data_IF_852669609655
#
_entry.id   IF_852669609655
#
_cell.length_a   1.000
_cell.length_b   1.000
_cell.length_c   1.000
_cell.angle_alpha   90.00
_cell.angle_beta   90.00
_cell.angle_gamma   90.00
#
_symmetry.space_group_name_H-M   'P 1'
#
loop_
_entity.id
_entity.type
_entity.pdbx_description
1 polymer ?
#
# COMPACT_ATOMS: atom_id res chain seq x y z
N UNK A 1 -31.77 -12.09 -11.14
CA UNK A 1 -30.67 -9.97 -12.20
C UNK A 1 -30.88 -9.67 -11.14
N UNK A 2 -29.42 -8.86 -10.98
CA UNK A 2 -29.10 -7.68 -10.93
C UNK A 2 -27.82 -7.68 -11.67
N UNK A 3 -28.42 -6.66 -12.57
CA UNK A 3 -27.63 -5.96 -13.92
C UNK A 3 -26.71 -4.82 -13.28
N UNK A 4 -25.55 -4.99 -12.90
CA UNK A 4 -24.86 -3.75 -12.48
C UNK A 4 -23.27 -4.22 -12.63
N UNK A 5 -22.84 -5.05 -13.11
CA UNK A 5 -21.26 -5.36 -12.89
C UNK A 5 -20.44 -4.36 -14.57
N UNK A 6 -19.74 -3.01 -14.04
CA UNK A 6 -19.56 -2.06 -15.07
C UNK A 6 -17.96 -2.94 -15.69
N UNK A 7 -18.29 -3.44 -16.88
CA UNK A 7 -17.18 -4.49 -17.71
C UNK A 7 -15.92 -3.32 -17.79
N UNK A 8 -15.67 -2.23 -16.74
CA UNK A 8 -14.68 -1.17 -17.17
C UNK A 8 -13.77 -1.39 -15.95
N UNK A 9 -13.86 -1.87 -15.06
CA UNK A 9 -13.23 -2.58 -13.73
C UNK A 9 -12.22 -3.31 -13.96
N UNK A 10 -12.01 -4.65 -15.11
CA UNK A 10 -11.58 -5.41 -15.08
C UNK A 10 -10.36 -5.65 -16.21
N UNK A 11 -10.17 -4.55 -16.91
CA UNK A 11 -9.45 -4.30 -18.30
C UNK A 11 -8.27 -3.74 -17.64
N UNK A 12 -7.38 -4.38 -18.89
CA UNK A 12 -5.82 -3.87 -18.74
C UNK A 12 -5.78 -2.32 -18.71
N UNK A 13 -4.91 -1.63 -17.79
CA UNK A 13 -4.76 0.10 -18.05
C UNK A 13 -3.03 -0.04 -18.37
N UNK A 14 -2.69 0.21 -19.67
CA UNK A 14 -1.22 0.06 -19.75
C UNK A 14 -0.69 1.81 -19.65
N UNK A 15 -0.46 2.25 -18.21
CA UNK A 15 -0.10 3.45 -18.33
C UNK A 15 1.50 3.33 -18.36
N UNK A 16 2.49 4.32 -17.89
CA UNK A 16 3.54 4.32 -17.89
C UNK A 16 4.54 3.41 -16.84
N UNK A 17 5.36 2.66 -16.96
CA UNK A 17 5.86 2.00 -15.64
C UNK A 17 7.06 2.46 -14.97
N UNK A 18 7.51 3.66 -16.17
CA UNK A 18 9.32 4.10 -15.29
C UNK A 18 9.18 4.38 -13.98
N UNK A 19 10.00 4.06 -13.60
CA UNK A 19 10.70 4.38 -11.96
C UNK A 19 11.33 5.31 -11.77
N UNK A 20 11.59 6.09 -10.80
CA UNK A 20 12.77 7.00 -10.83
C UNK A 20 14.24 6.15 -10.86
N UNK A 21 15.52 6.83 -11.17
CA UNK A 21 16.72 5.97 -11.14
C UNK A 21 17.05 5.62 -9.73
N UNK A 22 17.78 5.02 -9.12
CA UNK A 22 18.18 3.84 -8.14
C UNK A 22 18.56 5.18 -6.99
N UNK A 23 18.90 4.51 -6.01
CA UNK A 23 19.35 5.17 -5.05
C UNK A 23 20.69 5.13 -4.75
N UNK A 24 21.12 5.36 -2.87
CA UNK A 24 22.01 4.69 -2.05
C UNK A 24 20.83 4.70 -0.84
N UNK A 25 20.09 3.29 -1.32
CA UNK A 25 19.29 2.62 -0.01
C UNK A 25 19.43 1.18 -0.81
N UNK A 26 18.75 0.57 0.59
CA UNK A 26 18.79 -1.23 0.21
C UNK A 26 18.12 -1.40 -1.00
N UNK A 27 16.73 -0.72 -0.76
CA UNK A 27 15.88 -1.48 -1.50
C UNK A 27 15.69 -0.09 -3.27
N UNK A 28 16.82 0.46 -3.24
CA UNK A 28 16.54 1.66 -4.26
C UNK A 28 18.39 1.35 -5.45
N UNK A 29 18.93 -0.18 -5.64
CA UNK A 29 19.67 0.11 -6.94
C UNK A 29 19.34 0.20 -8.32
N UNK A 30 19.75 0.53 -9.34
CA UNK A 30 19.45 0.42 -10.63
C UNK A 30 19.00 -0.90 -10.98
N UNK A 31 19.75 -1.58 -10.38
CA UNK A 31 19.02 -3.74 -10.82
C UNK A 31 17.45 -3.50 -10.54
N UNK A 32 17.38 -3.58 -8.94
CA UNK A 32 15.79 -3.52 -8.27
C UNK A 32 14.97 -2.68 -9.40
N UNK A 33 15.12 -1.62 -9.18
CA UNK A 33 14.26 -0.92 -10.37
C UNK A 33 13.89 -1.42 -11.72
N UNK A 34 15.41 -1.99 -12.51
CA UNK A 34 14.98 -2.39 -13.70
C UNK A 34 13.92 -3.50 -13.58
N UNK A 35 14.29 -4.90 -12.77
CA UNK A 35 12.98 -5.76 -12.22
C UNK A 35 12.26 -5.05 -11.77
N UNK A 36 11.49 -4.37 -10.92
CA UNK A 36 10.24 -3.57 -10.80
C UNK A 36 9.59 -3.27 -11.82
N UNK A 37 10.30 -2.53 -12.46
CA UNK A 37 9.94 -1.72 -13.94
C UNK A 37 9.54 -2.87 -15.07
N UNK A 38 10.10 -3.27 -15.45
CA UNK A 38 9.69 -4.73 -16.21
C UNK A 38 8.65 -5.77 -15.56
N UNK A 39 8.82 -6.14 -14.63
CA UNK A 39 8.05 -7.02 -13.80
C UNK A 39 6.47 -6.67 -13.46
N UNK A 40 6.32 -5.09 -13.28
CA UNK A 40 5.19 -4.52 -12.90
C UNK A 40 3.84 -4.93 -13.20
N UNK A 41 2.88 -5.94 -12.68
CA UNK A 41 1.60 -6.12 -12.63
C UNK A 41 -0.17 -5.57 -12.63
N UNK A 42 0.60 -4.75 -11.52
CA UNK A 42 -0.25 -3.63 -11.18
C UNK A 42 0.56 -2.76 -10.71
N UNK A 43 0.88 -1.10 -10.74
CA UNK A 43 0.22 0.41 -10.22
C UNK A 43 -0.53 1.48 -9.88
N UNK A 44 -0.58 1.73 -8.75
CA UNK A 44 -1.59 2.88 -8.41
C UNK A 44 -1.42 3.94 -7.66
N UNK A 45 -1.96 4.92 -7.58
CA UNK A 45 -1.96 6.04 -6.49
C UNK A 45 -2.35 5.40 -5.21
N UNK A 46 -1.74 5.63 -3.92
CA UNK A 46 -2.39 5.13 -2.94
C UNK A 46 -2.41 6.13 -1.42
N UNK A 47 -2.11 7.07 -2.24
CA UNK A 47 -1.64 8.40 -1.01
C UNK A 47 -3.28 9.08 -0.35
N UNK A 48 -2.93 9.91 0.28
CA UNK A 48 -3.68 10.75 1.15
C UNK A 48 -5.03 11.27 0.39
N UNK A 49 -4.83 11.30 -1.25
CA UNK A 49 -5.85 11.86 -2.15
C UNK A 49 -6.81 10.86 -2.68
N UNK A 50 -6.11 9.43 -2.52
CA UNK A 50 -6.56 8.67 -2.65
C UNK A 50 -7.92 7.99 -1.85
N UNK A 51 -7.56 7.99 -0.66
CA UNK A 51 -8.49 8.32 0.64
C UNK A 51 -9.46 9.77 0.71
N UNK A 52 -9.41 10.51 0.12
CA UNK A 52 -10.60 11.68 0.00
C UNK A 52 -9.65 12.31 1.13
N UNK A 53 -8.71 12.96 2.25
CA UNK A 53 -8.22 13.17 3.15
C UNK A 53 -7.44 14.33 2.99
N UNK A 54 -7.33 14.53 2.03
CA UNK A 54 -6.34 15.74 1.73
C UNK A 54 -7.29 16.89 1.61
N UNK A 55 -6.47 18.43 2.09
CA UNK A 55 -6.68 19.39 2.64
C UNK A 55 -6.43 20.35 1.46
N UNK A 56 -5.35 20.56 0.85
CA UNK A 56 -5.10 21.16 -0.23
C UNK A 56 -4.78 21.27 -1.85
N UNK A 57 -4.98 20.21 -1.84
CA UNK A 57 -5.75 19.86 -3.62
C UNK A 57 -3.80 19.60 -4.37
N UNK A 58 -2.73 19.71 -3.52
CA UNK A 58 -1.53 19.75 -4.17
C UNK A 58 -0.70 18.77 -3.04
N UNK A 59 -1.13 17.32 -3.37
CA UNK A 59 -0.04 16.33 -2.53
C UNK A 59 1.07 15.41 -3.14
N UNK A 60 1.65 14.75 -2.20
CA UNK A 60 2.56 14.23 -2.56
C UNK A 60 1.73 13.01 -3.78
N UNK A 61 2.33 12.37 -4.62
CA UNK A 61 2.21 11.25 -5.54
C UNK A 61 2.66 9.91 -4.90
N UNK A 62 1.88 9.72 -3.65
CA UNK A 62 1.91 7.91 -3.11
C UNK A 62 1.75 6.97 -4.15
N UNK A 63 2.71 6.47 -4.20
CA UNK A 63 2.09 5.33 -5.82
C UNK A 63 2.65 3.66 -5.16
N UNK A 64 1.87 2.95 -5.21
CA UNK A 64 1.99 1.26 -4.55
C UNK A 64 1.66 0.15 -6.00
N UNK A 65 2.94 -0.36 -6.25
CA UNK A 65 2.76 -1.40 -6.75
C UNK A 65 3.23 -3.08 -6.80
N UNK A 66 2.78 -3.92 -7.40
CA UNK A 66 3.31 -5.12 -7.27
C UNK A 66 4.32 -5.65 -8.76
N UNK A 67 5.55 -6.19 -8.71
CA UNK A 67 6.30 -7.22 -9.90
C UNK A 67 6.22 -8.36 -9.36
N UNK A 68 6.18 -9.29 -10.49
CA UNK A 68 6.92 -10.42 -11.15
C UNK A 68 8.56 -10.63 -11.42
N UNK A 69 9.30 -11.07 -10.33
CA UNK A 69 10.35 -11.32 -10.31
C UNK A 69 10.86 -11.92 -11.66
N UNK A 70 11.77 -12.07 -12.14
CA UNK A 70 12.51 -13.07 -12.84
C UNK A 70 13.05 -14.71 -12.65
N UNK A 71 13.25 -15.39 -13.01
CA UNK A 71 13.50 -17.26 -12.32
C UNK A 71 14.46 -16.49 -11.63
N UNK A 72 15.78 -16.56 -11.96
CA UNK A 72 16.96 -16.51 -11.05
C UNK A 72 16.38 -15.61 -9.84
N UNK A 73 15.63 -14.77 -9.18
CA UNK A 73 15.35 -14.39 -7.88
C UNK A 73 14.51 -14.95 -7.71
N UNK A 74 13.72 -15.94 -8.09
CA UNK A 74 12.46 -16.65 -7.60
C UNK A 74 13.21 -18.31 -7.31
N UNK A 75 13.91 -18.82 -8.04
CA UNK A 75 14.19 -19.92 -7.62
C UNK A 75 15.82 -20.22 -7.55
N UNK A 76 16.38 -19.37 -8.80
CA UNK A 76 17.76 -19.21 -8.55
C UNK A 76 18.37 -18.37 -6.58
N UNK A 77 19.92 -18.26 -7.07
CA UNK A 77 20.69 -17.58 -5.85
C UNK A 77 20.53 -16.11 -6.26
N UNK A 78 20.10 -15.61 -7.03
CA UNK A 78 20.72 -13.92 -7.38
C UNK A 78 19.85 -13.17 -6.51
N UNK A 79 20.68 -12.01 -6.18
CA UNK A 79 20.69 -11.00 -5.47
C UNK A 79 20.89 -9.53 -6.26
N UNK A 80 20.32 -8.14 -5.47
CA UNK A 80 20.88 -7.11 -6.45
C UNK A 80 21.30 -6.46 -5.50
N UNK A 81 22.53 -5.32 -5.87
CA UNK A 81 23.15 -4.50 -4.75
C UNK A 81 22.48 -3.35 -3.43
N UNK A 82 23.02 -3.13 -2.65
CA UNK A 82 22.57 -2.59 -1.43
C UNK A 82 22.24 -1.31 -1.77
N UNK A 83 21.23 -0.72 -2.96
CA UNK A 83 21.66 0.80 -3.81
C UNK A 83 22.88 1.06 -4.67
N UNK A 84 22.99 1.96 -5.17
CA UNK A 84 23.84 2.38 -6.25
C UNK A 84 25.63 2.87 -6.09
N UNK A 85 25.73 2.67 -4.80
CA UNK A 85 27.04 2.67 -4.32
C UNK A 85 27.36 1.73 -3.72
N UNK A 86 26.60 0.99 -3.31
CA UNK A 86 27.29 -0.85 -3.23
C UNK A 86 27.90 -1.63 -3.86
N UNK A 87 29.43 -1.49 -3.17
CA UNK A 87 30.49 -1.92 -4.34
C UNK A 87 29.93 -3.60 -3.86
N UNK A 88 30.04 -4.40 -2.53
CA UNK A 88 30.17 -5.56 -2.32
C UNK A 88 28.89 -6.28 -1.68
N UNK A 89 27.77 -5.50 -0.93
CA UNK A 89 26.66 -5.57 -0.50
C UNK A 89 25.31 -5.70 -1.05
N UNK A 90 25.23 -7.00 -0.94
CA UNK A 90 24.47 -7.52 -1.89
C UNK A 90 22.78 -7.97 -1.25
N UNK A 91 21.65 -7.78 -1.06
CA UNK A 91 20.24 -8.14 -0.87
C UNK A 91 19.67 -8.89 -2.02
N UNK A 92 18.31 -8.99 -0.80
CA UNK A 92 17.17 -10.08 -2.04
C UNK A 92 16.77 -9.52 -2.15
N UNK A 93 15.92 -9.33 -3.33
CA UNK A 93 15.09 -8.39 -3.59
C UNK A 93 13.49 -8.85 -3.46
N UNK A 94 13.21 -7.67 -2.27
CA UNK A 94 11.98 -8.10 -1.80
C UNK A 94 10.71 -6.72 -2.50
N UNK A 95 11.58 -5.46 -2.53
CA UNK A 95 10.92 -4.52 -3.13
C UNK A 95 12.42 -3.71 -3.90
N UNK A 96 11.50 -2.46 -4.51
CA UNK A 96 11.89 -1.28 -5.24
C UNK A 96 11.05 0.14 -3.98
N UNK A 97 11.75 0.89 -3.58
CA UNK A 97 11.66 1.89 -2.81
C UNK A 97 12.09 3.34 -3.15
N UNK A 98 11.65 4.19 -3.71
CA UNK A 98 12.21 5.70 -4.19
C UNK A 98 11.24 6.75 -3.81
N UNK A 99 11.77 7.79 -3.43
CA UNK A 99 11.45 9.07 -3.16
C UNK A 99 11.97 9.89 -3.54
N UNK A 100 11.29 10.61 -4.27
CA UNK A 100 12.31 11.85 -5.37
C UNK A 100 12.58 12.70 -3.89
N UNK A 101 12.31 13.58 -3.44
CA UNK A 101 13.09 14.29 -2.65
C UNK A 101 14.17 13.98 -1.98
N UNK A 102 14.55 12.89 -1.99
CA UNK A 102 15.85 12.31 -1.34
C UNK A 102 17.01 12.43 -2.43
N UNK A 103 16.65 13.30 -3.23
CA UNK A 103 17.78 14.01 -4.41
C UNK A 103 18.41 15.24 -4.07
N UNK A 104 17.70 15.50 -3.22
CA UNK A 104 17.80 16.83 -2.19
C UNK A 104 18.55 17.06 -1.41
N UNK A 105 19.67 18.21 -1.16
CA UNK A 105 20.51 17.97 0.27
C UNK A 105 19.78 17.87 1.72
N UNK A 106 19.90 16.53 2.13
CA UNK A 106 19.29 16.04 2.94
C UNK A 106 19.53 14.42 3.14
N UNK A 107 19.13 14.23 2.04
CA UNK A 107 19.18 12.37 1.46
C UNK A 107 17.58 12.15 2.20
N UNK A 108 17.94 10.67 2.28
CA UNK A 108 17.09 10.35 2.86
C UNK A 108 16.04 10.63 4.21
N UNK A 109 16.55 11.62 4.73
CA UNK A 109 16.01 12.13 5.71
C UNK A 109 15.09 13.10 5.51
N UNK A 110 14.70 13.89 3.98
CA UNK A 110 13.85 14.75 3.51
C UNK A 110 12.50 13.85 4.22
N UNK A 111 11.24 15.06 3.85
CA UNK A 111 9.75 14.67 3.61
C UNK A 111 9.43 14.69 2.64
N UNK A 112 8.56 13.79 1.82
CA UNK A 112 7.95 14.37 0.70
C UNK A 112 7.31 15.38 1.20
N UNK A 113 6.67 16.43 -0.18
CA UNK A 113 6.00 17.17 -0.17
C UNK A 113 5.27 17.65 -1.50
N UNK A 114 4.83 18.54 -1.43
CA UNK A 114 4.11 18.76 -3.15
C UNK A 114 4.77 18.61 -4.20
N UNK A 115 4.74 17.52 -5.09
CA UNK A 115 5.32 17.54 -6.32
C UNK A 115 6.21 16.29 -6.48
N UNK A 116 6.29 15.59 -5.14
CA UNK A 116 7.36 14.40 -4.73
C UNK A 116 6.33 13.08 -5.27
N UNK A 117 7.09 12.48 -5.66
CA UNK A 117 6.57 11.18 -6.05
C UNK A 117 7.50 9.93 -4.79
N UNK A 118 6.45 9.61 -4.06
CA UNK A 118 6.97 8.01 -3.04
C UNK A 118 6.40 7.07 -3.86
N UNK A 119 7.30 5.63 -4.23
CA UNK A 119 7.02 5.26 -5.03
C UNK A 119 7.87 3.55 -4.44
N UNK A 120 6.71 2.49 -3.88
CA UNK A 120 6.93 1.36 -3.68
C UNK A 120 6.44 0.40 -4.43
N UNK A 121 7.56 -0.51 -5.19
CA UNK A 121 6.73 -1.65 -5.67
C UNK A 121 7.49 -3.01 -4.99
N UNK A 122 6.53 -3.88 -4.72
CA UNK A 122 7.24 -5.27 -4.44
C UNK A 122 6.82 -6.14 -5.15
N UNK A 123 7.73 -7.25 -4.86
CA UNK A 123 7.92 -8.17 -5.51
C UNK A 123 6.27 -8.97 -4.99
N UNK A 124 6.34 -10.01 -6.23
CA UNK A 124 4.72 -10.16 -5.82
C UNK A 124 4.34 -11.75 -4.68
N UNK A 125 5.47 -12.18 -4.55
CA UNK A 125 5.62 -12.66 -2.98
C UNK A 125 5.41 -12.25 -1.89
N UNK A 126 6.56 -11.17 -1.63
CA UNK A 126 6.30 -9.81 -0.55
C UNK A 126 5.00 -9.41 -0.63
N UNK A 127 3.97 -9.41 -1.47
CA UNK A 127 3.23 -8.58 -1.34
C UNK A 127 1.75 -9.47 -0.89
N UNK A 128 1.92 -10.75 -1.48
CA UNK A 128 1.17 -11.37 -1.27
C UNK A 128 1.36 -12.31 0.27
N UNK A 129 2.69 -12.49 0.99
CA UNK A 129 2.55 -12.72 2.06
C UNK A 129 2.04 -11.62 2.63
N UNK A 130 2.27 -10.12 2.82
CA UNK A 130 1.60 -9.26 3.53
C UNK A 130 0.16 -9.44 3.54
N UNK A 131 0.08 -9.33 2.17
CA UNK A 131 -1.96 -8.99 2.17
C UNK A 131 -2.50 -10.35 2.37
N UNK A 132 -2.04 -11.29 2.79
CA UNK A 132 -2.63 -12.92 2.95
C UNK A 132 -2.77 -12.71 4.82
N UNK A 133 -1.66 -12.06 5.57
CA UNK A 133 -1.30 -11.21 6.92
C UNK A 133 -2.29 -10.14 7.36
N UNK A 134 -2.94 -9.93 6.56
CA UNK A 134 -3.91 -8.44 6.54
C UNK A 134 -3.49 -7.24 6.71
N UNK A 135 -2.65 -6.79 6.13
CA UNK A 135 -2.13 -5.76 5.94
C UNK A 135 -2.61 -4.72 5.63
N UNK A 136 -3.42 -3.97 6.15
CA UNK A 136 -3.91 -2.62 6.17
C UNK A 136 -3.38 -1.50 4.80
N UNK A 137 -2.10 -1.55 4.16
CA UNK A 137 -1.26 -0.87 3.50
C UNK A 137 -1.45 -1.16 2.04
N UNK A 138 -1.10 -2.64 2.36
CA UNK A 138 -1.15 -3.23 0.76
C UNK A 138 -2.06 -3.55 0.70
N UNK A 139 -3.18 -4.14 1.33
CA UNK A 139 -4.57 -3.92 0.80
C UNK A 139 -5.16 -3.25 0.00
N UNK A 140 -5.09 -2.55 0.21
CA UNK A 140 -5.82 -0.70 -0.23
C UNK A 140 -5.51 -1.25 -1.81
N UNK A 141 -4.29 -1.82 -2.31
CA UNK A 141 -3.95 -1.67 -3.81
C UNK A 141 -4.86 -2.83 -4.44
N UNK A 142 -5.94 -3.33 -3.94
CA UNK A 142 -6.66 -4.40 -4.39
C UNK A 142 -8.32 -3.24 -4.37
N UNK A 143 -8.56 -2.68 -3.98
CA UNK A 143 -9.55 -1.89 -3.68
C UNK A 143 -9.76 -0.31 -4.13
N UNK A 144 -8.27 -0.12 -5.00
CA UNK A 144 -8.12 1.06 -5.31
C UNK A 144 -9.01 1.53 -6.79
N UNK A 145 -9.88 2.31 -6.87
CA UNK A 145 -10.69 2.79 -8.04
C UNK A 145 -9.43 2.93 -9.92
N UNK A 146 -10.23 2.43 -10.43
CA UNK A 146 -9.87 2.54 -11.98
C UNK A 146 -8.71 3.74 -12.55
N UNK A 147 -9.56 5.02 -12.03
CA UNK A 147 -8.81 6.34 -12.00
C UNK A 147 -8.23 6.68 -11.47
N UNK A 148 -7.37 5.37 -10.67
CA UNK A 148 -6.14 5.84 -9.59
C UNK A 148 -4.77 4.95 -10.24
N UNK A 149 -5.73 4.11 -10.58
CA UNK A 149 -4.51 2.72 -11.39
C UNK A 149 -3.36 3.59 -12.30
N UNK A 150 -2.50 3.26 -12.25
CA UNK A 150 -1.32 3.94 -13.05
C UNK A 150 -0.98 2.80 -14.32
N UNK A 151 -0.98 1.50 -14.03
CA UNK A 151 -0.83 0.47 -14.74
C UNK A 151 -1.28 -0.68 -14.17
N UNK A 152 -1.89 -1.48 -15.02
CA UNK A 152 -2.18 -3.04 -14.64
C UNK A 152 -2.77 -3.84 -16.18
N UNK A 153 -1.77 -5.05 -16.26
CA UNK A 153 -1.85 -5.80 -17.02
C UNK A 153 -2.73 -6.77 -16.76
N UNK A 154 -2.83 -8.27 -17.60
CA UNK A 154 -3.66 -9.22 -17.20
C UNK A 154 -4.16 -9.93 -15.44
N UNK A 155 -2.76 -10.21 -15.45
CA UNK A 155 -2.39 -10.74 -13.87
C UNK A 155 -2.53 -10.00 -12.37
N UNK A 156 -2.74 -8.53 -13.25
CA UNK A 156 -2.96 -7.18 -12.24
C UNK A 156 -4.38 -7.31 -11.89
N UNK A 157 -5.11 -7.15 -13.20
CA UNK A 157 -6.84 -7.39 -13.47
C UNK A 157 -7.06 -9.20 -12.80
N UNK A 158 -6.78 -9.92 -13.08
CA UNK A 158 -7.17 -11.05 -12.51
C UNK A 158 -6.78 -10.83 -10.57
N UNK A 159 -5.80 -10.37 -10.16
CA UNK A 159 -6.06 -10.09 -8.46
C UNK A 159 -6.92 -9.19 -8.44
N UNK A 160 -7.19 -7.90 -9.02
CA UNK A 160 -8.12 -6.91 -8.38
C UNK A 160 -9.73 -7.53 -8.59
N UNK A 161 -9.66 -8.15 -9.51
CA UNK A 161 -11.17 -9.22 -9.45
C UNK A 161 -11.49 -10.37 -8.25
N UNK A 162 -10.49 -10.65 -8.07
CA UNK A 162 -10.55 -11.58 -6.93
C UNK A 162 -9.60 -11.02 -5.42
N UNK A 163 -10.18 -9.56 -5.40
CA UNK A 163 -9.47 -8.86 -3.54
C UNK A 163 -10.10 -9.99 -2.92
N UNK A 164 -11.76 -10.76 -2.64
CA UNK A 164 -12.22 -11.67 -1.33
C UNK A 164 -10.88 -12.72 -1.24
N UNK A 165 -9.99 -13.14 -2.10
CA UNK A 165 -9.32 -14.42 -1.72
C UNK A 165 -8.29 -13.90 -0.48
N UNK A 166 -8.05 -12.81 -0.55
CA UNK A 166 -6.78 -12.04 0.36
C UNK A 166 -7.74 -11.57 1.91
N UNK A 167 -8.54 -11.67 1.75
CA UNK A 167 -9.50 -10.79 3.15
C UNK A 167 -10.25 -11.64 4.07
N UNK A 168 -9.73 -11.37 5.58
CA UNK A 168 -9.90 -12.44 6.54
C UNK A 168 -9.99 -11.81 8.03
N UNK A 169 -10.38 -12.93 8.76
CA UNK A 169 -10.02 -11.95 10.06
C UNK A 169 -8.90 -11.15 10.84
N UNK A 170 -8.03 -11.96 9.99
CA UNK A 170 -6.11 -12.03 10.02
C UNK A 170 -6.30 -10.37 10.37
N UNK A 171 -6.67 -9.64 9.41
CA UNK A 171 -6.88 -8.41 8.99
C UNK A 171 -7.09 -7.55 10.56
N UNK A 172 -8.40 -7.96 11.08
CA UNK A 172 -8.59 -7.43 12.33
C UNK A 172 -6.74 -7.06 13.58
N UNK A 173 -6.63 -7.81 13.57
CA UNK A 173 -5.20 -8.10 14.43
C UNK A 173 -4.05 -7.41 13.81
N UNK A 174 -4.28 -6.92 12.56
CA UNK A 174 -3.08 -5.96 11.58
C UNK A 174 -4.02 -4.43 11.97
N UNK A 175 -4.87 -4.14 11.52
CA UNK A 175 -5.65 -3.13 11.90
C UNK A 175 -5.63 -2.40 13.04
N UNK A 176 -5.79 -3.22 14.13
CA UNK A 176 -5.89 -2.72 15.45
C UNK A 176 -4.34 -2.05 15.80
N UNK A 177 -3.06 -3.26 15.43
CA UNK A 177 -1.89 -2.62 15.81
C UNK A 177 -1.56 -1.81 15.27
N UNK A 178 -1.89 -1.35 14.03
CA UNK A 178 -1.30 -0.04 13.11
C UNK A 178 -2.27 1.15 13.73
N UNK A 179 -3.65 1.34 13.51
CA UNK A 179 -4.27 2.32 14.76
C UNK A 179 -3.90 2.35 16.32
N UNK A 180 -3.44 1.54 17.28
CA UNK A 180 -2.71 1.40 17.96
C UNK A 180 -0.93 1.87 18.17
N UNK A 181 -0.48 2.09 17.23
CA UNK A 181 0.66 2.37 16.46
C UNK A 181 0.62 3.86 16.37
N UNK A 182 -0.50 4.47 15.64
CA UNK A 182 -0.93 5.80 14.80
C UNK A 182 -1.13 6.62 16.65
N UNK A 183 -2.39 5.83 17.68
CA UNK A 183 -2.62 6.43 18.70
C UNK A 183 -1.29 6.62 19.62
N UNK A 184 -0.43 6.07 19.75
CA UNK A 184 0.85 5.83 20.58
C UNK A 184 1.72 7.45 19.96
N UNK A 185 1.50 7.70 18.91
CA UNK A 185 2.44 8.27 17.98
C UNK A 185 1.68 10.35 18.11
N UNK A 186 -0.14 9.74 17.91
CA UNK A 186 -0.36 11.17 17.54
C UNK A 186 -0.34 12.24 19.30
N UNK A 187 -0.18 11.17 20.33
CA UNK A 187 0.01 11.54 22.22
C UNK A 187 1.76 11.71 22.49
N UNK A 188 2.72 11.24 21.45
CA UNK A 188 4.06 11.69 22.33
C UNK A 188 4.34 10.64 23.00
N UNK A 189 3.64 9.47 23.21
CA UNK A 189 4.03 8.92 24.38
C UNK A 189 5.69 8.07 24.08
N UNK A 190 6.29 7.79 25.11
CA UNK A 190 8.05 7.44 25.19
C UNK A 190 8.44 6.36 23.93
N UNK A 191 9.01 6.60 23.03
CA UNK A 191 8.82 5.28 21.70
C UNK A 191 8.03 5.74 20.02
N UNK A 192 7.02 6.23 20.13
CA UNK A 192 6.67 7.26 19.39
C UNK A 192 7.50 8.52 18.95
N UNK A 193 8.27 8.17 18.03
CA UNK A 193 8.96 9.33 17.29
C UNK A 193 7.83 10.52 16.33
N UNK A 194 7.03 11.54 17.63
CA UNK A 194 6.22 12.33 16.96
C UNK A 194 7.31 13.12 15.63
N UNK A 195 6.93 12.77 14.18
CA UNK A 195 7.42 13.71 13.81
C UNK A 195 6.93 15.00 12.99
N UNK A 196 5.80 15.46 13.81
CA UNK A 196 5.42 17.01 13.39
C UNK A 196 5.11 17.51 14.56
N UNK A 197 5.91 18.00 15.12
CA UNK A 197 5.99 19.25 16.68
C UNK A 197 4.94 20.53 16.05
N UNK A 198 5.25 20.59 15.15
CA UNK A 198 4.32 21.71 14.45
C UNK A 198 3.16 21.27 14.61
N UNK A 199 2.39 20.75 14.77
CA UNK A 199 1.02 20.13 14.28
C UNK A 199 1.28 20.42 16.00
N UNK A 200 1.64 19.59 16.97
CA UNK A 200 1.27 19.33 18.24
C UNK A 200 1.32 20.67 19.18
N UNK A 201 1.77 21.98 18.65
CA UNK A 201 2.19 22.91 18.77
C UNK A 201 0.81 24.26 18.56
N UNK A 202 0.15 23.97 17.17
CA UNK A 202 -0.86 24.12 17.17
C UNK A 202 -2.12 24.03 17.46
N UNK A 203 -2.28 22.58 17.27
CA UNK A 203 -3.89 22.00 17.75
C UNK A 203 -3.66 21.10 18.71
N UNK A 204 -2.57 20.87 19.78
CA UNK A 204 -2.48 20.19 20.93
C UNK A 204 -2.03 18.70 20.59
N UNK A 205 -2.05 18.56 19.64
CA UNK A 205 -1.76 16.87 18.99
C UNK A 205 -1.51 16.47 17.49
N UNK A 206 -0.91 15.32 17.44
CA UNK A 206 -0.51 15.65 15.85
C UNK A 206 -1.77 14.85 14.54
N UNK A 207 -2.61 15.98 14.61
CA UNK A 207 -3.95 15.76 13.77
C UNK A 207 -3.81 14.82 12.30
N UNK A 208 -2.69 14.39 11.85
CA UNK A 208 -1.97 13.90 10.58
C UNK A 208 -2.34 12.21 11.52
N UNK A 209 -1.34 11.97 12.73
CA UNK A 209 -1.61 10.86 13.21
C UNK A 209 -2.54 10.55 13.88
N UNK A 210 -3.86 11.49 14.16
CA UNK A 210 -5.13 11.07 14.67
C UNK A 210 -6.12 10.23 13.88
N UNK A 211 -5.67 11.44 12.42
CA UNK A 211 -6.71 11.24 11.10
C UNK A 211 -6.63 9.91 10.97
N UNK A 212 -5.05 9.27 10.52
CA UNK A 212 -4.63 7.75 9.97
C UNK A 212 -4.65 6.64 11.04
N UNK A 213 -5.09 7.19 12.51
CA UNK A 213 -5.66 5.97 13.41
C UNK A 213 -7.19 5.83 12.94
N UNK A 214 -7.74 6.19 12.85
CA UNK A 214 -9.41 6.91 12.72
C UNK A 214 -9.91 6.08 11.31
N UNK A 215 -9.08 6.67 10.02
CA UNK A 215 -9.21 6.16 8.90
C UNK A 215 -8.87 4.57 8.95
N UNK A 216 -8.11 3.97 9.43
CA UNK A 216 -7.01 2.80 9.86
C UNK A 216 -9.06 1.96 10.53
N UNK A 217 -9.61 2.13 11.81
CA UNK A 217 -10.45 2.21 12.31
C UNK A 217 -11.62 1.80 11.16
N UNK A 218 -12.18 3.21 10.16
CA UNK A 218 -13.52 3.46 9.51
C UNK A 218 -13.24 2.01 8.82
N UNK A 219 -11.78 2.11 7.99
CA UNK A 219 -11.62 0.85 6.50
C UNK A 219 -11.26 0.08 7.36
N UNK A 220 -11.24 -0.55 8.20
CA UNK A 220 -10.93 -1.79 9.11
C UNK A 220 -11.81 -2.54 9.66
N UNK A 221 -13.40 -1.97 10.15
CA UNK A 221 -14.73 -2.05 10.35
C UNK A 221 -15.63 -2.34 9.29
N UNK A 222 -15.34 -1.68 7.88
CA UNK A 222 -15.60 -1.87 6.79
C UNK A 222 -15.26 -2.99 6.15
N UNK A 223 -13.70 -3.43 6.06
CA UNK A 223 -13.19 -4.82 5.23
C UNK A 223 -14.01 -6.03 6.43
N UNK A 224 -14.09 -5.84 7.51
CA UNK A 224 -14.17 -6.96 8.24
C UNK A 224 -16.20 -7.43 8.11
N UNK A 225 -16.60 -6.04 8.03
CA UNK A 225 -18.08 -6.08 7.57
C UNK A 225 -18.48 -6.71 6.64
N UNK A 226 -17.75 -6.39 5.15
CA UNK A 226 -18.16 -6.14 3.95
C UNK A 226 -17.26 -7.15 3.35
N UNK A 227 -16.13 -7.11 3.00
CA UNK A 227 -15.10 -8.16 2.92
C UNK A 227 -14.77 -6.98 1.54
N UNK A 228 -15.02 -5.81 1.77
CA UNK A 228 -14.50 -5.07 0.86
C UNK A 228 -13.63 -3.55 1.54
N UNK A 229 -13.46 -2.54 0.97
CA UNK A 229 -12.44 -0.90 1.57
C UNK A 229 -13.06 -0.11 0.08
N UNK A 230 -13.79 1.02 0.66
CA UNK A 230 -14.42 1.47 -0.59
C UNK A 230 -13.03 3.19 -0.17
N UNK A 231 -12.77 2.92 -1.72
CA UNK A 231 -12.30 4.56 -2.09
C UNK A 231 -12.57 5.30 -3.13
N UNK A 232 -13.04 6.58 -2.55
CA UNK A 232 -12.49 7.11 -1.40
C UNK A 232 -12.89 6.64 -0.33
N UNK A 233 -12.42 7.17 1.00
CA UNK A 233 -13.64 7.16 2.06
C UNK A 233 -15.00 7.31 1.96
N UNK A 234 -16.19 6.68 2.07
CA UNK A 234 -17.54 7.37 2.19
C UNK A 234 -17.58 8.58 3.36
N UNK A 235 -18.82 9.32 2.65
CA UNK A 235 -19.74 9.98 3.40
C UNK A 235 -20.14 9.16 4.46
N UNK A 236 -20.50 9.93 5.79
CA UNK A 236 -20.07 10.85 6.19
C UNK A 236 -18.79 10.97 6.66
N UNK A 237 -18.00 9.62 7.27
CA UNK A 237 -16.88 9.36 7.80
C UNK A 237 -15.75 10.00 7.08
N UNK A 238 -15.31 10.39 5.94
CA UNK A 238 -14.47 11.30 5.11
C UNK A 238 -14.54 12.58 5.65
N UNK A 239 -15.72 13.50 6.05
CA UNK A 239 -15.61 14.54 6.07
C UNK A 239 -15.19 14.82 8.03
N UNK A 240 -15.85 13.67 8.24
CA UNK A 240 -15.13 13.37 9.81
C UNK A 240 -13.82 13.18 10.18
N UNK A 241 -13.11 12.70 8.96
CA UNK A 241 -11.28 12.76 9.49
C UNK A 241 -10.73 13.45 8.52
N UNK A 242 -11.86 15.02 7.58
CA UNK A 242 -10.74 15.68 7.03
C UNK A 242 -11.30 17.40 8.39
N UNK A 243 -12.16 16.87 9.35
CA UNK A 243 -11.85 18.03 9.98
C UNK A 243 -11.34 17.73 11.31
N UNK A 244 -10.93 16.58 11.65
CA UNK A 244 -9.37 15.84 12.51
C UNK A 244 -8.29 15.86 11.96
N UNK A 245 -8.57 16.64 10.51
CA UNK A 245 -7.16 16.72 10.05
C UNK A 245 -6.85 18.11 9.76
N UNK A 246 -7.74 19.09 9.83
CA UNK A 246 -7.70 20.69 10.43
C UNK A 246 -7.82 21.21 11.50
N UNK A 247 -7.82 20.39 12.57
CA UNK A 247 -7.62 20.27 14.14
C UNK A 247 -8.90 20.86 14.61
N UNK A 248 -10.40 20.88 13.71
CA UNK A 248 -11.38 21.34 14.34
C UNK A 248 -11.96 20.21 15.22
N UNK A 249 -11.23 19.26 15.98
CA UNK A 249 -12.05 18.66 16.88
C UNK A 249 -11.09 18.13 17.88
N UNK A 250 -11.75 18.75 19.29
CA UNK A 250 -10.91 18.28 20.77
C UNK A 250 -10.48 17.08 20.85
N UNK A 251 -9.06 17.01 21.23
CA UNK A 251 -8.20 16.12 21.47
C UNK A 251 -8.93 14.50 22.09
N UNK A 252 -9.59 15.09 23.20
CA UNK A 252 -10.95 14.30 24.23
C UNK A 252 -11.80 13.71 23.29
N UNK A 253 -12.25 13.93 21.94
CA UNK A 253 -13.37 13.66 20.82
C UNK A 253 -12.75 12.96 20.16
N UNK A 254 -11.41 13.31 19.85
CA UNK A 254 -10.55 12.08 18.34
C UNK A 254 -10.40 10.95 19.61
N UNK A 255 -10.17 11.20 20.67
CA UNK A 255 -9.64 9.38 21.78
C UNK A 255 -10.90 9.15 21.54
N UNK A 256 -12.15 9.48 22.27
CA UNK A 256 -13.21 8.86 22.36
C UNK A 256 -13.82 8.59 20.69
N UNK A 257 -13.20 8.89 19.92
CA UNK A 257 -13.67 8.61 18.65
C UNK A 257 -12.62 6.90 18.36
N UNK A 258 -11.58 7.27 18.35
CA UNK A 258 -10.34 6.29 18.46
C UNK A 258 -10.94 4.78 19.28
N UNK A 259 -11.04 5.30 20.78
CA UNK A 259 -11.48 3.85 21.18
C UNK A 259 -12.86 3.33 20.69
N UNK A 260 -14.02 4.12 20.19
CA UNK A 260 -15.36 3.69 19.61
C UNK A 260 -14.74 2.80 18.28
N UNK A 261 -13.70 3.26 17.60
CA UNK A 261 -13.56 2.11 16.33
C UNK A 261 -12.70 1.01 16.99
N UNK A 262 -12.00 1.18 17.68
CA UNK A 262 -11.06 -0.08 18.39
C UNK A 262 -11.78 -0.95 18.79
N UNK A 263 -12.67 -0.61 19.94
CA UNK A 263 -13.62 -1.47 20.09
C UNK A 263 -14.60 -2.45 19.48
N UNK A 264 -15.48 -1.66 18.29
CA UNK A 264 -15.82 -1.99 17.06
C UNK A 264 -14.99 -3.24 16.00
N UNK A 265 -13.75 -3.06 16.16
CA UNK A 265 -12.92 -3.85 15.85
C UNK A 265 -12.77 -5.20 16.31
N UNK A 266 -12.30 -5.02 17.70
CA UNK A 266 -12.19 -5.94 18.64
C UNK A 266 -13.67 -7.03 18.59
N UNK A 267 -14.98 -6.21 18.98
CA UNK A 267 -16.32 -7.16 18.17
C UNK A 267 -16.13 -7.59 17.26
N UNK A 268 -15.77 -7.20 15.87
CA UNK A 268 -15.62 -7.81 14.59
C UNK A 268 -14.50 -8.64 14.54
N UNK A 269 -13.62 -8.84 15.36
CA UNK A 269 -12.29 -9.68 15.15
C UNK A 269 -13.40 -11.11 15.53
N UNK A 270 -14.00 -11.14 16.64
CA UNK A 270 -14.88 -12.43 17.54
C UNK A 270 -15.62 -12.43 16.57
N UNK A 271 -16.31 -11.74 15.65
CA UNK A 271 -17.55 -11.82 14.96
C UNK A 271 -17.76 -11.27 13.44
N UNK A 272 -16.92 -11.80 12.39
CA UNK A 272 -16.78 -10.76 11.11
C UNK A 272 -17.66 -11.34 10.57
N UNK A 273 -17.98 -10.79 9.02
CA UNK A 273 -18.24 -12.15 7.82
C UNK A 273 -17.80 -12.14 6.93
N UNK A 274 -16.83 -12.05 7.40
CA UNK A 274 -15.29 -12.60 6.44
C UNK A 274 -14.92 -14.03 7.06
N UNK A 275 -14.03 -14.43 6.07
CA UNK A 275 -13.58 -15.94 6.33
C UNK A 275 -12.26 -16.15 7.64
N UNK A 276 -12.46 -16.90 8.30
CA UNK A 276 -11.35 -16.61 9.58
C UNK A 276 -9.73 -16.81 8.73
N UNK A 277 -9.85 -17.25 7.83
CA UNK A 277 -8.07 -17.54 6.95
C UNK A 277 -9.03 -16.92 5.36
N UNK A 278 -7.40 -16.18 5.46
CA UNK A 278 -7.48 -15.60 3.45
C UNK A 278 -7.41 -17.49 2.75
N UNK A 279 -7.75 -17.23 1.39
CA UNK A 279 -7.78 -18.75 0.26
C UNK A 279 -6.06 -18.69 -0.56
N UNK A 280 -5.69 -19.15 0.96
CA UNK A 280 -4.22 -19.42 0.51
C UNK A 280 -4.10 -20.42 -1.03
N UNK A 281 -4.59 -21.55 -1.10
CA UNK A 281 -4.50 -22.16 -2.31
C UNK A 281 -4.74 -21.35 -3.51
N UNK A 282 -5.78 -20.44 -3.59
CA UNK A 282 -6.02 -19.43 -4.80
C UNK A 282 -4.90 -18.32 -4.50
N UNK A 283 -4.30 -18.43 -3.94
CA UNK A 283 -3.13 -17.03 -4.14
C UNK A 283 -1.93 -17.78 -4.35
N UNK A 284 -1.52 -19.20 -3.84
CA UNK A 284 -0.66 -20.07 -4.34
C UNK A 284 -0.65 -20.57 -5.94
N UNK A 285 -1.60 -21.06 -6.06
CA UNK A 285 -1.76 -21.25 -7.92
C UNK A 285 -1.55 -19.91 -8.31
N UNK A 286 -2.28 -18.49 -7.98
CA UNK A 286 -2.31 -17.13 -8.66
C UNK A 286 -0.61 -17.06 -9.18
N UNK A 287 -0.18 -16.56 -7.62
CA UNK A 287 1.56 -16.43 -7.71
C UNK A 287 2.13 -17.32 -9.27
N UNK A 288 1.21 -18.86 -9.02
CA UNK A 288 2.51 -19.43 -9.56
C UNK A 288 2.21 -19.38 -10.79
N UNK A 289 1.03 -19.60 -11.54
CA UNK A 289 0.49 -19.42 -13.23
C UNK A 289 1.04 -17.90 -13.79
N UNK A 290 0.80 -16.56 -12.97
CA UNK A 290 1.42 -15.49 -13.44
C UNK A 290 3.04 -15.78 -13.83
N UNK A 291 4.02 -16.19 -12.74
CA UNK A 291 4.91 -16.43 -12.56
C UNK A 291 5.53 -17.24 -14.28
N UNK A 292 5.22 -18.31 -14.27
CA UNK A 292 5.23 -19.18 -15.40
C UNK A 292 4.54 -18.39 -16.85
N UNK A 293 3.85 -17.68 -17.05
CA UNK A 293 2.99 -16.57 -17.73
C UNK A 293 4.71 -15.48 -18.15
N UNK A 294 4.59 -14.88 -17.45
CA UNK A 294 5.86 -13.96 -16.87
C UNK A 294 7.42 -14.31 -17.71
N UNK A 295 7.85 -15.69 -16.88
CA UNK A 295 8.86 -16.29 -17.47
C UNK A 295 9.38 -16.67 -19.05
N UNK A 296 8.01 -17.49 -19.32
CA UNK A 296 7.56 -18.23 -20.74
C UNK A 296 7.37 -16.70 -21.87
N UNK A 297 7.04 -15.58 -21.55
CA UNK A 297 7.17 -14.14 -22.63
C UNK A 297 8.27 -13.38 -22.55
N UNK A 298 9.36 -14.02 -21.41
CA UNK A 298 10.85 -13.57 -20.97
C UNK A 298 11.64 -14.19 -22.56
N UNK A 299 11.66 -16.11 -22.40
CA UNK A 299 12.44 -16.85 -22.91
C UNK A 299 11.73 -16.20 -24.72
N UNK A 300 10.39 -16.03 -25.25
CA UNK A 300 10.74 -15.63 -26.21
C UNK A 300 11.18 -14.24 -27.31
N UNK A 301 11.48 -13.29 -26.12
CA UNK A 301 11.73 -12.29 -26.59
C UNK A 301 13.42 -12.21 -26.87
N UNK A 302 14.35 -13.25 -25.57
CA UNK A 302 15.46 -13.15 -26.50
C UNK A 302 16.10 -14.14 -27.43
N UNK A 303 14.59 -14.72 -27.96
CA UNK A 303 15.16 -15.83 -29.02
C UNK A 303 14.81 -14.86 -30.60
N UNK A 304 14.61 -13.92 -30.57
CA UNK A 304 14.72 -13.20 -31.82
C UNK A 304 15.81 -11.76 -31.71
N UNK A 305 16.48 -11.73 -30.79
CA UNK A 305 18.05 -10.80 -31.13
C UNK A 305 19.39 -11.97 -31.05
N UNK A 306 19.07 -13.14 -31.81
CA UNK A 306 20.13 -14.08 -32.18
C UNK A 306 19.96 -14.09 -33.45
#
# INVERSE_FOLDING_TARGET
MNSGYIDGETSAILGDRTLPPGFHHPHASEQARLIAEQGTILRAQVGSGVHGTSVSGQDDRDEMGICLEPPEYVTGIARVPAGVNAETAMVEFEQYQRHTVWDQPGGIANRSGVGDLDVVIYSARKWARLALGGNPTVLLLLFVPANEVVYRNTAGAELTANAHQFVSQLAAGRFLGYLGAQRRAMTGQSGAHTNRPELVAEHGYDTKYAMHALRLGVQGIELLSTGRITLPVPEPEREHLRSIRRGEVALDDVVAAIDDVEQKLVNLKAKSAVPAEPNREWVNAWLHRSYQTYWDGRSSVSSLDD
#
